data_IF_182457545042
#
_entry.id   IF_182457545042
#
_cell.length_a   1.000
_cell.length_b   1.000
_cell.length_c   1.000
_cell.angle_alpha   90.00
_cell.angle_beta   90.00
_cell.angle_gamma   90.00
#
_symmetry.space_group_name_H-M   'P 1'
#
loop_
_entity.id
_entity.type
_entity.pdbx_description
1 polymer ?
#
# COMPACT_ATOMS: atom_id res chain seq x y z
N UNK A 1 13.44 21.22 11.41
CA UNK A 1 11.96 21.19 12.97
C UNK A 1 13.44 20.96 14.30
N UNK A 2 13.20 22.68 14.33
CA UNK A 2 14.46 23.03 15.38
C UNK A 2 13.80 22.23 16.73
N UNK A 3 14.90 22.12 17.61
CA UNK A 3 14.54 21.81 19.38
C UNK A 3 14.33 22.94 19.97
N UNK A 4 14.01 23.36 20.86
CA UNK A 4 13.96 24.63 21.67
C UNK A 4 14.99 24.23 22.85
N UNK A 5 15.88 25.58 22.68
CA UNK A 5 17.02 25.77 23.49
C UNK A 5 16.52 25.97 24.89
N UNK A 6 17.01 24.85 26.03
CA UNK A 6 16.48 25.65 27.68
C UNK A 6 17.68 26.36 28.46
N UNK A 7 17.50 27.83 28.18
CA UNK A 7 18.50 28.44 28.77
C UNK A 7 18.40 28.02 30.19
N UNK A 8 19.32 27.79 30.80
CA UNK A 8 19.59 27.89 32.80
C UNK A 8 19.34 29.20 33.37
N UNK A 9 18.40 28.66 34.27
CA UNK A 9 17.98 30.12 34.89
C UNK A 9 18.86 29.99 36.21
N UNK A 10 19.55 31.53 36.42
CA UNK A 10 20.42 31.93 37.04
C UNK A 10 20.25 31.79 38.54
N UNK A 11 21.52 31.99 39.50
CA UNK A 11 20.49 31.51 41.06
C UNK A 11 20.43 32.64 41.38
N UNK A 12 19.34 31.98 42.25
CA UNK A 12 18.30 32.90 43.19
C UNK A 12 19.20 33.80 44.03
N UNK A 13 18.83 35.09 44.20
CA UNK A 13 19.87 36.09 45.04
C UNK A 13 19.58 36.15 46.52
N UNK A 14 20.73 35.64 47.11
CA UNK A 14 20.32 35.57 48.63
C UNK A 14 19.79 36.83 49.29
N UNK A 15 18.82 36.13 50.03
CA UNK A 15 18.08 37.11 50.74
C UNK A 15 19.00 37.18 52.10
N UNK A 16 19.34 38.45 52.24
CA UNK A 16 19.67 39.27 53.09
C UNK A 16 18.96 39.46 54.65
N UNK A 17 19.54 38.61 55.84
CA UNK A 17 18.55 38.66 56.58
C UNK A 17 18.14 40.19 57.33
N UNK A 18 17.05 40.81 57.29
CA UNK A 18 16.58 42.28 57.65
C UNK A 18 16.17 42.20 59.25
N UNK A 19 17.43 42.39 59.92
CA UNK A 19 17.66 42.05 61.23
C UNK A 19 17.42 43.80 61.94
N UNK A 20 16.11 43.85 61.55
CA UNK A 20 15.50 44.86 62.41
C UNK A 20 14.52 44.60 63.41
N UNK A 21 14.99 44.46 64.56
CA UNK A 21 14.54 44.09 65.78
C UNK A 21 13.23 45.06 66.06
N UNK A 22 11.36 44.12 66.03
CA UNK A 22 10.56 44.97 66.58
C UNK A 22 10.80 45.85 67.28
N UNK A 23 10.36 47.21 67.75
CA UNK A 23 10.49 47.61 69.31
C UNK A 23 9.04 46.93 70.14
N UNK A 24 9.57 47.02 71.13
CA UNK A 24 8.70 46.26 72.18
C UNK A 24 7.58 47.40 72.27
N UNK A 25 6.77 46.98 71.70
CA UNK A 25 5.56 47.27 72.53
C UNK A 25 4.89 46.65 73.24
N UNK A 26 5.20 46.86 74.71
CA UNK A 26 4.45 46.13 75.68
C UNK A 26 3.13 47.09 76.12
N UNK A 27 1.86 46.40 75.58
CA UNK A 27 0.61 46.57 76.01
C UNK A 27 0.39 44.89 76.77
N UNK A 28 -0.27 45.46 78.17
CA UNK A 28 -0.28 44.25 79.37
C UNK A 28 -1.32 43.51 78.40
N UNK A 29 -1.06 41.93 78.37
CA UNK A 29 -1.54 41.31 78.43
C UNK A 29 -2.72 40.91 79.42
N UNK A 30 -3.33 41.79 79.49
CA UNK A 30 -4.70 41.83 80.64
C UNK A 30 -6.09 41.72 79.52
N UNK A 31 -6.34 40.47 80.01
CA UNK A 31 -7.48 39.73 79.34
C UNK A 31 -8.17 40.61 78.22
N UNK A 32 -7.83 40.35 76.80
CA UNK A 32 -9.32 40.36 75.53
C UNK A 32 -9.96 39.37 75.96
N UNK A 33 -10.94 39.34 76.33
CA UNK A 33 -12.00 38.58 76.60
C UNK A 33 -12.14 37.86 75.49
N UNK A 34 -12.33 36.14 76.02
CA UNK A 34 -12.36 35.04 75.17
C UNK A 34 -13.17 35.00 73.78
N UNK A 35 -13.03 35.34 72.70
CA UNK A 35 -13.94 35.63 71.52
C UNK A 35 -14.65 34.59 71.39
N UNK A 36 -15.95 34.22 72.16
CA UNK A 36 -16.74 32.75 72.11
C UNK A 36 -17.72 32.96 70.58
N UNK A 37 -16.60 32.31 69.75
CA UNK A 37 -17.08 32.40 68.55
C UNK A 37 -18.03 31.61 68.79
N UNK A 38 -19.25 32.13 68.80
CA UNK A 38 -20.81 31.21 68.87
C UNK A 38 -20.66 31.24 66.76
N UNK A 39 -20.83 30.12 66.58
CA UNK A 39 -20.55 30.20 65.33
C UNK A 39 -22.57 29.73 65.26
N UNK A 40 -22.92 30.81 64.36
CA UNK A 40 -24.09 30.60 63.98
C UNK A 40 -24.86 29.28 63.45
N UNK A 41 -25.35 28.21 64.32
CA UNK A 41 -25.95 26.82 64.06
C UNK A 41 -26.99 27.59 63.41
N UNK A 42 -27.52 26.93 62.14
CA UNK A 42 -28.67 26.83 61.65
C UNK A 42 -30.07 26.40 61.76
N UNK A 43 -30.00 27.08 63.09
CA UNK A 43 -31.69 26.31 63.81
C UNK A 43 -32.53 26.42 63.48
N UNK A 44 -33.02 26.85 62.34
CA UNK A 44 -34.39 27.64 61.78
C UNK A 44 -34.84 26.43 61.23
N UNK A 45 -36.23 26.19 61.18
CA UNK A 45 -36.86 25.42 60.71
C UNK A 45 -36.81 25.26 58.55
N UNK A 46 -36.31 26.11 58.83
CA UNK A 46 -36.12 25.70 56.66
C UNK A 46 -34.31 26.14 56.59
N UNK A 47 -34.22 24.94 57.28
CA UNK A 47 -33.22 24.34 56.20
C UNK A 47 -32.76 24.32 54.69
N UNK A 48 -33.00 25.53 53.97
CA UNK A 48 -32.57 25.32 52.45
C UNK A 48 -31.69 24.09 52.17
N UNK A 49 -32.05 23.08 51.86
CA UNK A 49 -30.92 22.18 50.89
C UNK A 49 -31.57 22.83 49.45
N UNK A 50 -31.12 24.37 49.02
CA UNK A 50 -30.78 24.58 48.04
C UNK A 50 -29.57 25.07 47.17
N UNK A 51 -29.64 25.03 46.20
CA UNK A 51 -28.45 25.32 45.40
C UNK A 51 -27.66 26.46 45.35
N UNK A 52 -26.16 26.23 45.15
CA UNK A 52 -25.17 26.79 45.40
C UNK A 52 -24.66 27.71 44.31
N UNK A 53 -25.02 29.29 44.49
CA UNK A 53 -24.28 30.14 43.47
C UNK A 53 -23.23 30.81 44.59
N UNK A 54 -22.04 30.71 43.47
CA UNK A 54 -20.68 31.17 44.68
C UNK A 54 -20.81 32.14 45.34
N UNK A 55 -19.90 32.23 46.88
CA UNK A 55 -19.63 32.79 47.60
C UNK A 55 -19.83 32.63 49.05
N UNK A 56 -18.61 31.90 49.66
CA UNK A 56 -18.38 32.26 50.79
C UNK A 56 -19.52 31.76 52.11
N UNK A 57 -19.65 30.70 52.03
CA UNK A 57 -20.60 30.44 53.22
C UNK A 57 -19.75 30.64 54.78
N UNK A 58 -19.77 31.50 55.57
CA UNK A 58 -19.34 31.42 56.57
C UNK A 58 -20.18 30.97 57.85
N UNK A 59 -21.06 30.51 57.56
CA UNK A 59 -22.07 29.58 58.33
C UNK A 59 -21.44 27.85 58.65
N UNK A 60 -21.27 27.46 59.80
CA UNK A 60 -20.75 26.19 59.79
C UNK A 60 -21.99 25.01 59.93
N UNK A 61 -21.73 24.17 59.06
CA UNK A 61 -22.88 22.84 58.60
C UNK A 61 -22.90 22.61 59.94
N UNK A 62 -24.57 22.23 60.11
CA UNK A 62 -24.85 21.08 61.12
C UNK A 62 -24.11 19.70 60.61
N UNK A 63 -24.35 18.88 61.83
CA UNK A 63 -23.44 17.43 61.94
C UNK A 63 -24.05 17.12 60.76
N UNK A 64 -25.60 17.05 60.94
CA UNK A 64 -26.42 16.02 59.64
C UNK A 64 -26.08 16.79 58.77
N UNK A 65 -26.11 17.89 58.17
CA UNK A 65 -25.71 18.16 56.72
C UNK A 65 -24.35 18.17 56.13
N UNK A 66 -23.31 17.91 57.28
CA UNK A 66 -22.02 17.53 56.39
C UNK A 66 -22.31 15.97 56.74
N UNK A 67 -23.00 14.89 56.94
CA UNK A 67 -23.08 13.48 57.07
C UNK A 67 -23.87 13.54 55.70
N UNK A 68 -24.62 13.85 55.27
CA UNK A 68 -25.78 14.01 54.20
C UNK A 68 -24.54 14.18 53.22
N UNK A 69 -23.95 15.50 52.77
CA UNK A 69 -23.02 15.71 52.47
C UNK A 69 -21.98 14.60 52.28
N UNK A 70 -21.09 14.48 52.78
CA UNK A 70 -20.15 13.49 52.52
C UNK A 70 -20.60 12.08 52.12
N UNK A 71 -21.93 11.62 53.02
CA UNK A 71 -22.58 10.44 51.87
C UNK A 71 -22.70 10.35 50.37
N UNK A 72 -22.99 11.64 50.03
CA UNK A 72 -23.36 12.29 48.57
C UNK A 72 -22.13 12.05 47.86
N UNK A 73 -20.98 12.78 48.14
CA UNK A 73 -19.75 12.38 47.77
C UNK A 73 -19.63 10.61 47.96
N UNK A 74 -19.58 9.90 49.06
CA UNK A 74 -18.93 9.00 48.55
C UNK A 74 -19.47 7.81 47.69
N UNK A 75 -20.62 8.25 47.21
CA UNK A 75 -21.56 7.27 46.66
C UNK A 75 -21.27 7.93 45.26
N UNK A 76 -21.06 9.54 45.01
CA UNK A 76 -20.78 9.89 43.88
C UNK A 76 -19.30 9.05 43.49
N UNK A 77 -18.17 9.03 44.64
CA UNK A 77 -17.07 8.36 44.10
C UNK A 77 -16.88 7.25 43.57
N UNK A 78 -17.97 6.39 44.46
CA UNK A 78 -18.01 4.90 44.28
C UNK A 78 -18.78 4.43 43.03
N UNK A 79 -19.61 5.77 42.34
CA UNK A 79 -19.98 5.26 41.18
C UNK A 79 -18.76 5.70 40.03
N UNK A 80 -18.34 6.59 40.33
CA UNK A 80 -17.32 7.34 39.59
C UNK A 80 -16.24 5.86 39.61
N UNK A 81 -15.59 5.29 40.47
CA UNK A 81 -14.80 4.37 40.51
C UNK A 81 -15.39 3.02 39.27
N UNK A 82 -16.45 2.48 39.90
CA UNK A 82 -17.43 1.68 38.74
C UNK A 82 -16.97 1.98 37.23
N UNK A 83 -17.54 2.89 37.02
CA UNK A 83 -17.10 3.82 35.75
C UNK A 83 -16.14 3.56 35.39
N UNK A 84 -14.95 3.88 35.88
CA UNK A 84 -13.58 3.85 35.26
C UNK A 84 -13.19 2.59 35.16
N UNK A 85 -13.27 1.27 36.26
CA UNK A 85 -13.37 0.55 36.44
C UNK A 85 -13.86 -0.27 34.62
N UNK A 86 -15.29 0.08 34.90
CA UNK A 86 -15.78 -0.71 33.17
C UNK A 86 -15.36 -0.32 32.05
N UNK A 87 -15.16 1.40 31.97
CA UNK A 87 -14.04 2.02 30.93
C UNK A 87 -12.52 1.24 30.77
N UNK A 88 -12.26 1.02 31.72
CA UNK A 88 -10.88 0.05 31.63
C UNK A 88 -10.61 -0.72 31.23
N UNK A 89 -11.75 -2.05 31.38
CA UNK A 89 -12.02 -3.07 31.09
C UNK A 89 -12.33 -3.00 29.51
N UNK A 90 -13.72 -2.10 29.06
CA UNK A 90 -14.15 -2.02 27.59
C UNK A 90 -12.42 -1.59 26.68
N UNK A 91 -11.90 -1.03 27.12
CA UNK A 91 -11.24 -0.28 26.30
C UNK A 91 -9.93 -1.56 26.38
N UNK A 92 -9.53 -2.07 27.29
CA UNK A 92 -8.60 -3.49 27.11
C UNK A 92 -8.94 -4.69 26.23
N UNK A 93 -10.47 -4.67 26.30
CA UNK A 93 -10.98 -5.45 25.59
C UNK A 93 -11.01 -5.02 23.63
N UNK A 94 -11.37 -3.58 23.97
CA UNK A 94 -11.30 -3.19 22.30
C UNK A 94 -9.77 -2.68 21.81
N UNK A 95 -8.90 -2.86 22.67
CA UNK A 95 -7.09 -2.70 22.22
C UNK A 95 -7.27 -4.32 22.01
N UNK A 96 -7.47 -5.29 22.56
CA UNK A 96 -7.22 -7.05 22.36
C UNK A 96 -7.58 -7.87 20.90
N UNK A 97 -9.06 -6.62 21.02
CA UNK A 97 -10.15 -7.11 19.73
C UNK A 97 -9.54 -6.27 18.42
N UNK A 98 -9.17 -5.70 18.45
CA UNK A 98 -8.66 -4.62 17.21
C UNK A 98 -7.08 -4.85 17.05
N UNK A 99 -6.49 -5.06 18.14
CA UNK A 99 -5.05 -5.97 17.73
C UNK A 99 -5.32 -7.27 16.93
N UNK A 100 -6.14 -8.06 17.63
CA UNK A 100 -6.28 -9.34 17.06
C UNK A 100 -6.65 -9.53 15.35
N UNK A 101 -7.95 -8.01 15.18
CA UNK A 101 -8.23 -8.09 14.11
C UNK A 101 -7.30 -7.55 12.78
N UNK A 102 -6.47 -6.56 13.65
CA UNK A 102 -5.03 -6.30 12.62
C UNK A 102 -4.22 -7.00 12.55
N UNK A 103 -3.82 -8.30 13.16
CA UNK A 103 -2.74 -9.29 13.34
C UNK A 103 -3.12 -9.83 12.08
N UNK A 104 -4.96 -10.23 11.78
CA UNK A 104 -5.02 -11.18 10.95
C UNK A 104 -5.38 -10.65 9.49
N UNK A 105 -5.72 -9.65 9.30
CA UNK A 105 -5.36 -8.72 8.19
C UNK A 105 -4.66 -8.66 7.79
N UNK A 106 -3.34 -8.34 8.48
CA UNK A 106 -2.08 -8.68 8.10
C UNK A 106 -1.49 -9.76 7.75
N UNK A 107 -1.65 -11.16 8.32
CA UNK A 107 -1.29 -12.54 7.80
C UNK A 107 -2.16 -12.61 6.46
N UNK A 108 -3.26 -12.17 6.29
CA UNK A 108 -3.72 -12.56 5.02
C UNK A 108 -3.64 -11.64 3.68
N UNK A 109 -3.17 -10.16 4.27
CA UNK A 109 -2.65 -9.61 3.07
C UNK A 109 -1.45 -10.06 3.02
N UNK A 110 -0.46 -10.93 3.80
CA UNK A 110 1.04 -11.04 3.06
C UNK A 110 0.91 -12.66 2.31
N UNK A 111 -0.54 -13.35 2.66
CA UNK A 111 -0.74 -14.38 2.05
C UNK A 111 -0.86 -14.22 0.93
N UNK A 112 -1.80 -13.26 0.62
CA UNK A 112 -2.32 -13.13 -0.78
C UNK A 112 -1.12 -12.31 -1.17
N UNK A 113 -0.51 -11.49 -0.75
CA UNK A 113 1.10 -11.01 -1.87
C UNK A 113 1.82 -12.30 -2.18
N UNK A 114 2.04 -13.35 -1.24
CA UNK A 114 2.68 -14.46 -1.61
C UNK A 114 2.38 -14.92 -2.56
N UNK A 115 0.99 -15.17 -2.65
CA UNK A 115 0.53 -16.08 -3.80
C UNK A 115 0.97 -15.25 -5.10
N UNK A 116 0.39 -13.67 -5.45
CA UNK A 116 0.53 -12.67 -6.17
C UNK A 116 1.98 -12.91 -6.98
N UNK A 117 2.83 -13.14 -5.72
CA UNK A 117 4.28 -12.92 -6.33
C UNK A 117 4.77 -14.48 -6.93
N UNK A 118 4.37 -15.62 -6.43
CA UNK A 118 4.20 -16.56 -7.12
C UNK A 118 3.87 -16.81 -8.36
N UNK A 119 2.23 -16.14 -8.81
CA UNK A 119 1.38 -16.11 -10.17
C UNK A 119 2.19 -15.18 -11.26
N UNK A 120 3.02 -14.25 -10.60
CA UNK A 120 3.87 -13.28 -11.12
C UNK A 120 4.72 -13.59 -11.81
N UNK A 121 6.29 -14.81 -10.98
CA UNK A 121 6.79 -15.21 -11.25
C UNK A 121 6.35 -16.28 -12.60
N UNK A 122 5.82 -17.16 -12.17
CA UNK A 122 5.23 -18.46 -13.05
C UNK A 122 4.80 -17.60 -14.38
N UNK A 123 4.10 -16.81 -14.55
CA UNK A 123 3.62 -16.34 -15.89
C UNK A 123 4.66 -15.47 -16.38
N UNK A 124 6.02 -14.70 -15.33
CA UNK A 124 6.84 -14.35 -16.15
C UNK A 124 7.80 -15.64 -16.89
N UNK A 125 8.04 -16.51 -16.15
CA UNK A 125 9.18 -17.90 -16.80
C UNK A 125 8.01 -18.71 -18.09
N UNK A 126 7.05 -18.75 -17.57
CA UNK A 126 5.77 -18.88 -19.14
C UNK A 126 5.69 -18.23 -20.70
N UNK A 127 6.21 -17.03 -20.10
CA UNK A 127 6.07 -15.97 -21.19
C UNK A 127 7.58 -15.88 -21.55
N UNK A 128 8.38 -15.83 -20.96
CA UNK A 128 9.81 -15.96 -21.38
C UNK A 128 10.00 -17.48 -22.34
N UNK A 129 9.88 -18.11 -21.98
CA UNK A 129 9.58 -19.72 -22.87
C UNK A 129 9.11 -19.37 -23.94
N UNK A 130 8.14 -19.32 -23.74
CA UNK A 130 7.24 -19.16 -25.29
C UNK A 130 7.74 -17.83 -25.77
N UNK A 131 8.60 -17.08 -25.84
CA UNK A 131 9.29 -15.77 -26.61
C UNK A 131 10.55 -16.53 -27.41
N UNK A 132 10.98 -17.42 -26.48
CA UNK A 132 12.16 -18.72 -27.22
C UNK A 132 11.68 -19.36 -27.84
N UNK A 133 10.89 -19.92 -27.98
CA UNK A 133 9.69 -20.86 -28.54
C UNK A 133 9.85 -20.48 -29.92
N UNK A 134 9.01 -19.27 -29.76
CA UNK A 134 8.84 -18.41 -30.90
C UNK A 134 9.53 -17.70 -31.73
N UNK A 135 10.82 -17.09 -30.98
CA UNK A 135 12.00 -17.00 -31.65
C UNK A 135 12.86 -18.22 -32.39
N UNK A 136 12.78 -19.50 -31.89
CA UNK A 136 13.12 -20.41 -32.43
C UNK A 136 12.25 -20.97 -33.63
N UNK A 137 11.08 -21.31 -33.52
CA UNK A 137 10.43 -21.05 -33.98
C UNK A 137 10.48 -20.13 -35.82
N UNK A 138 11.01 -18.86 -35.59
CA UNK A 138 11.26 -17.87 -36.26
C UNK A 138 12.46 -18.46 -36.90
N UNK A 139 13.19 -18.10 -36.58
CA UNK A 139 15.06 -18.52 -37.30
C UNK A 139 14.27 -19.87 -38.08
N UNK A 140 13.83 -21.10 -37.67
CA UNK A 140 13.57 -22.38 -38.50
C UNK A 140 12.60 -21.74 -40.00
N UNK A 141 12.09 -20.68 -39.44
CA UNK A 141 11.02 -20.23 -41.07
C UNK A 141 11.97 -19.67 -41.89
N UNK A 142 12.66 -19.04 -41.25
CA UNK A 142 13.63 -17.71 -41.95
C UNK A 142 14.40 -19.07 -42.76
N UNK A 143 15.19 -19.70 -41.75
CA UNK A 143 16.05 -20.74 -42.76
C UNK A 143 15.87 -21.49 -43.92
N UNK A 144 14.49 -22.09 -43.46
CA UNK A 144 13.62 -22.65 -44.65
C UNK A 144 13.19 -22.00 -45.55
N UNK A 145 12.84 -20.58 -45.66
CA UNK A 145 12.77 -19.62 -46.51
C UNK A 145 13.14 -19.36 -47.62
N UNK A 146 14.74 -19.12 -46.79
CA UNK A 146 15.93 -19.10 -47.48
C UNK A 146 16.42 -20.03 -48.80
N UNK A 147 16.53 -21.33 -47.87
CA UNK A 147 16.37 -22.53 -48.43
C UNK A 147 15.52 -23.06 -49.57
N UNK A 148 14.38 -22.46 -49.57
CA UNK A 148 13.14 -22.62 -50.42
C UNK A 148 13.57 -21.28 -52.04
N UNK A 149 13.92 -19.89 -51.63
CA UNK A 149 14.47 -19.31 -52.59
C UNK A 149 15.75 -20.03 -53.10
N UNK A 150 16.40 -19.93 -52.63
CA UNK A 150 18.02 -20.72 -53.08
C UNK A 150 17.67 -21.95 -54.48
N UNK A 151 16.66 -22.82 -53.37
CA UNK A 151 16.49 -23.57 -54.28
C UNK A 151 15.66 -23.41 -55.88
N UNK A 152 14.50 -22.50 -55.87
CA UNK A 152 13.97 -21.78 -57.01
C UNK A 152 14.94 -20.96 -57.65
N UNK A 153 15.79 -20.10 -57.51
CA UNK A 153 17.06 -19.39 -57.77
C UNK A 153 17.67 -21.01 -58.85
N UNK A 154 17.97 -21.39 -58.12
CA UNK A 154 18.84 -22.49 -59.00
C UNK A 154 17.96 -23.51 -59.75
N UNK A 155 16.46 -23.55 -59.96
CA UNK A 155 15.62 -23.72 -61.05
C UNK A 155 16.10 -22.75 -62.01
N UNK A 156 16.50 -21.71 -62.00
CA UNK A 156 15.95 -20.56 -63.03
C UNK A 156 17.20 -21.12 -64.25
N UNK A 157 18.36 -21.40 -64.42
CA UNK A 157 19.47 -21.69 -65.17
C UNK A 157 18.77 -22.98 -65.92
N UNK A 158 17.97 -24.25 -65.21
CA UNK A 158 17.98 -25.16 -66.18
C UNK A 158 17.16 -24.83 -67.46
N UNK A 159 15.71 -23.52 -66.02
CA UNK A 159 14.22 -23.06 -67.34
C UNK A 159 15.27 -22.61 -68.92
N UNK A 160 16.01 -22.08 -67.77
CA UNK A 160 16.63 -21.08 -69.55
C UNK A 160 16.98 -22.10 -70.58
N UNK A 161 17.83 -22.92 -69.86
CA UNK A 161 18.66 -23.74 -71.14
C UNK A 161 17.63 -24.43 -71.94
N UNK A 162 16.64 -24.83 -71.05
CA UNK A 162 15.61 -25.63 -71.36
C UNK A 162 14.87 -25.35 -72.64
N UNK A 163 14.51 -23.58 -72.52
CA UNK A 163 13.89 -22.83 -73.12
C UNK A 163 14.63 -22.41 -74.50
N UNK A 164 16.11 -22.37 -74.25
CA UNK A 164 16.71 -21.95 -75.99
C UNK A 164 17.28 -23.31 -76.37
N UNK A 165 17.08 -24.41 -76.09
CA UNK A 165 17.09 -25.94 -76.51
C UNK A 165 15.81 -26.17 -77.29
N UNK A 166 14.85 -25.73 -76.71
CA UNK A 166 13.70 -26.12 -77.81
C UNK A 166 13.78 -24.61 -79.06
N UNK A 167 14.02 -23.50 -78.44
CA UNK A 167 14.20 -22.53 -79.61
C UNK A 167 15.14 -23.28 -80.68
N UNK A 168 16.36 -23.67 -80.39
CA UNK A 168 17.34 -24.13 -81.68
C UNK A 168 16.32 -25.09 -82.19
N UNK A 169 15.50 -26.22 -81.38
CA UNK A 169 15.68 -27.35 -82.33
C UNK A 169 13.98 -26.51 -83.41
N UNK A 170 12.88 -25.57 -82.75
CA UNK A 170 12.03 -25.26 -83.69
C UNK A 170 12.65 -24.74 -84.95
N UNK A 171 14.09 -24.02 -85.15
CA UNK A 171 14.71 -23.29 -85.97
C UNK A 171 15.59 -23.86 -87.31
N UNK A 172 15.36 -25.68 -86.88
CA UNK A 172 15.81 -26.26 -88.15
C UNK A 172 14.84 -26.40 -89.05
N UNK A 173 15.30 -26.79 -90.47
CA UNK A 173 14.85 -27.17 -91.47
C UNK A 173 14.28 -28.31 -92.01
N UNK A 174 13.46 -28.42 -92.46
CA UNK A 174 12.60 -29.92 -93.34
C UNK A 174 14.16 -30.73 -93.98
N UNK A 175 14.50 -31.75 -93.80
CA UNK A 175 13.60 -33.21 -92.73
C UNK A 175 14.15 -33.07 -91.17
N UNK A 176 14.92 -32.22 -90.82
CA UNK A 176 15.45 -32.47 -89.03
C UNK A 176 14.38 -31.64 -88.29
N UNK A 177 13.83 -31.03 -88.26
CA UNK A 177 12.69 -31.03 -87.76
C UNK A 177 11.59 -31.90 -87.39
N UNK A 178 11.62 -32.57 -86.43
CA UNK A 178 11.24 -33.74 -86.06
C UNK A 178 11.02 -33.35 -84.13
N UNK A 179 9.53 -34.17 -83.83
CA UNK A 179 9.32 -34.31 -82.82
C UNK A 179 9.75 -35.39 -82.25
N UNK A 180 11.03 -35.26 -81.71
CA UNK A 180 11.56 -36.48 -81.07
C UNK A 180 11.10 -36.81 -80.17
N UNK A 181 11.70 -37.99 -78.83
CA UNK A 181 11.53 -38.17 -77.47
C UNK A 181 12.51 -36.86 -76.86
N UNK A 182 13.23 -36.20 -76.66
CA UNK A 182 14.08 -34.92 -76.62
C UNK A 182 13.71 -33.95 -76.55
N UNK A 183 12.50 -33.84 -77.13
CA UNK A 183 11.75 -32.39 -77.33
C UNK A 183 10.79 -32.74 -76.40
N UNK A 184 10.21 -33.90 -76.41
CA UNK A 184 8.95 -34.26 -75.78
C UNK A 184 9.34 -33.92 -74.27
N UNK A 185 10.59 -34.38 -73.29
CA UNK A 185 11.12 -34.60 -72.16
C UNK A 185 11.13 -32.83 -71.90
N UNK A 186 12.06 -31.75 -72.71
CA UNK A 186 12.51 -30.40 -72.89
C UNK A 186 11.23 -29.85 -73.11
N UNK A 187 10.20 -30.36 -72.81
CA UNK A 187 8.71 -29.55 -73.21
C UNK A 187 8.00 -29.62 -71.82
N UNK A 188 8.21 -31.18 -70.75
CA UNK A 188 7.57 -31.60 -69.74
C UNK A 188 7.86 -30.67 -68.67
N UNK A 189 9.99 -30.55 -68.79
CA UNK A 189 10.39 -29.73 -68.03
C UNK A 189 10.28 -28.33 -67.87
N UNK A 190 10.28 -27.83 -69.14
CA UNK A 190 9.98 -26.39 -69.70
C UNK A 190 8.27 -26.14 -68.91
N UNK A 191 7.73 -26.73 -68.90
CA UNK A 191 6.29 -26.98 -68.26
C UNK A 191 6.06 -26.71 -66.96
N UNK A 192 6.72 -27.79 -66.19
CA UNK A 192 6.95 -27.57 -64.68
C UNK A 192 7.62 -26.88 -64.15
N UNK A 193 8.75 -26.53 -64.84
CA UNK A 193 9.74 -25.30 -64.16
C UNK A 193 8.80 -24.10 -64.51
N UNK A 194 8.17 -23.49 -65.77
CA UNK A 194 7.50 -22.48 -66.09
C UNK A 194 6.16 -22.41 -65.08
N UNK A 195 5.65 -23.40 -64.84
CA UNK A 195 4.68 -23.15 -63.46
C UNK A 195 5.18 -22.78 -61.95
N UNK A 196 6.06 -23.26 -62.00
CA UNK A 196 6.80 -22.86 -60.50
C UNK A 196 7.27 -21.91 -60.50
N UNK A 197 7.85 -20.58 -61.63
CA UNK A 197 8.69 -19.47 -61.51
C UNK A 197 6.93 -18.44 -61.98
N UNK A 198 5.65 -19.18 -62.82
CA UNK A 198 4.72 -18.37 -62.74
C UNK A 198 4.43 -17.88 -60.95
N UNK A 199 4.26 -18.96 -60.52
CA UNK A 199 3.84 -19.45 -59.32
C UNK A 199 4.41 -18.23 -58.54
N UNK A 200 5.39 -17.97 -58.22
CA UNK A 200 6.59 -17.25 -57.97
C UNK A 200 6.55 -15.65 -57.76
N UNK A 201 6.24 -15.68 -59.12
CA UNK A 201 6.28 -14.07 -59.75
C UNK A 201 4.65 -13.30 -59.28
N UNK A 202 3.78 -14.16 -58.73
CA UNK A 202 2.50 -14.03 -58.47
C UNK A 202 2.46 -13.58 -56.74
N UNK A 203 3.35 -14.49 -56.33
CA UNK A 203 3.03 -13.95 -54.93
C UNK A 203 4.53 -13.36 -53.98
N UNK A 204 5.31 -12.25 -54.98
CA UNK A 204 6.18 -11.66 -54.06
C UNK A 204 6.44 -11.72 -52.54
N UNK A 205 5.27 -11.58 -51.85
CA UNK A 205 5.45 -11.56 -50.48
C UNK A 205 5.19 -12.35 -49.88
N UNK A 206 5.11 -13.69 -49.87
CA UNK A 206 5.42 -15.14 -49.44
C UNK A 206 6.72 -15.38 -48.46
#
# INVERSE_FOLDING_TARGET
>A
MEQPEVSPSGPAPARLPLTKEPAVQAVPTAELPMKVHEAALKTGPDSSSGLATAGFRTAKLLPHEWHQSNYHLYHKASASCEEAERNRFEAKELSESSAAATQRAQKDSTAALGQRLQDIHFWKTELQKAIEELDAESNLLAAQKLRLERALDATQVPYTITTDNLQCRERRQAPDLVCDEVERELLKVSTMLGVLMAVWQCCPDL
#
